data_IF_112543086154
#
_entry.id   IF_112543086154
#
_cell.length_a   1.000
_cell.length_b   1.000
_cell.length_c   1.000
_cell.angle_alpha   90.00
_cell.angle_beta   90.00
_cell.angle_gamma   90.00
#
_symmetry.space_group_name_H-M   'P 1'
#
loop_
_entity.id
_entity.type
_entity.pdbx_description
1 polymer ?
#
# COMPACT_ATOMS: atom_id res chain seq x y z
N UNK A 1 -15.71 -10.89 10.79
CA UNK A 1 -15.39 -10.56 9.38
C UNK A 1 -15.91 -12.05 8.61
N UNK A 2 -16.17 -11.61 7.17
CA UNK A 2 -16.71 -12.41 6.31
C UNK A 2 -15.54 -12.63 5.25
N UNK A 3 -14.61 -13.28 5.42
CA UNK A 3 -12.98 -13.10 4.63
C UNK A 3 -13.37 -13.45 3.43
N UNK A 4 -14.56 -14.51 3.16
CA UNK A 4 -14.67 -14.93 2.20
C UNK A 4 -16.27 -14.90 1.28
N UNK A 5 -16.69 -15.09 0.32
CA UNK A 5 -17.88 -15.02 -0.52
C UNK A 5 -18.42 -16.17 0.44
N UNK A 6 -18.23 -17.06 0.49
CA UNK A 6 -18.69 -18.30 0.99
C UNK A 6 -19.24 -18.18 2.64
N UNK A 7 -18.07 -16.95 3.32
CA UNK A 7 -18.80 -16.65 4.47
C UNK A 7 -19.78 -15.93 4.68
N UNK A 8 -20.89 -15.61 3.76
CA UNK A 8 -21.77 -14.48 3.28
C UNK A 8 -22.89 -15.10 3.54
N UNK A 9 -24.13 -14.83 4.15
CA UNK A 9 -25.54 -15.56 3.94
C UNK A 9 -25.71 -15.55 2.35
N UNK A 10 -26.38 -16.59 2.31
CA UNK A 10 -27.05 -16.94 0.35
C UNK A 10 -27.69 -15.46 -0.06
N UNK A 11 -28.86 -14.82 0.89
CA UNK A 11 -29.57 -13.79 0.96
C UNK A 11 -28.84 -12.27 0.56
N UNK A 12 -28.10 -12.27 1.33
CA UNK A 12 -26.83 -11.27 1.02
C UNK A 12 -26.39 -11.24 -0.52
N UNK A 13 -25.47 -12.17 -0.35
CA UNK A 13 -24.84 -12.69 -1.54
C UNK A 13 -25.76 -12.28 -3.08
N UNK A 14 -26.97 -12.67 -2.51
CA UNK A 14 -28.16 -12.41 -3.93
C UNK A 14 -28.44 -11.46 -4.49
N UNK A 15 -27.79 -10.12 -3.47
CA UNK A 15 -28.71 -8.68 -3.82
C UNK A 15 -27.38 -8.17 -3.40
N UNK A 16 -26.19 -8.77 -3.68
CA UNK A 16 -24.88 -7.55 -3.36
C UNK A 16 -24.28 -8.13 -4.75
N UNK A 17 -23.56 -7.17 -5.87
CA UNK A 17 -22.00 -7.67 -6.53
C UNK A 17 -20.89 -7.42 -5.69
N UNK A 18 -20.03 -8.70 -5.75
CA UNK A 18 -18.92 -8.51 -5.17
C UNK A 18 -18.03 -8.07 -5.88
N UNK A 19 -16.77 -6.78 -5.23
CA UNK A 19 -15.84 -6.44 -5.80
C UNK A 19 -14.86 -6.72 -5.05
N UNK A 20 -14.17 -7.54 -5.87
CA UNK A 20 -12.35 -7.81 -5.56
C UNK A 20 -11.90 -6.82 -5.89
N UNK A 21 -10.74 -6.22 -4.52
CA UNK A 21 -10.05 -5.20 -4.40
C UNK A 21 -8.55 -6.03 -4.34
N UNK A 22 -7.75 -5.76 -5.24
CA UNK A 22 -6.47 -5.90 -5.56
C UNK A 22 -5.68 -5.07 -5.04
N UNK A 23 -4.36 -5.64 -4.65
CA UNK A 23 -3.07 -4.80 -4.27
C UNK A 23 -2.60 -4.20 -5.56
N UNK A 24 -2.83 -3.00 -5.20
CA UNK A 24 -1.69 -2.29 -6.75
C UNK A 24 -0.64 -2.36 -6.97
N UNK A 25 0.38 -2.51 -8.01
CA UNK A 25 1.30 -2.63 -8.48
C UNK A 25 2.39 -1.56 -7.76
N UNK A 26 3.54 -1.99 -7.82
CA UNK A 26 4.56 -0.93 -7.41
C UNK A 26 4.63 -0.03 -7.55
N UNK A 27 4.69 0.64 -9.18
CA UNK A 27 4.81 1.63 -10.17
C UNK A 27 2.97 2.40 -9.90
N UNK A 28 2.07 1.58 -9.53
CA UNK A 28 0.65 2.41 -9.88
C UNK A 28 0.76 3.16 -7.83
N UNK A 29 1.17 2.39 -7.07
CA UNK A 29 1.88 3.30 -5.75
C UNK A 29 2.70 4.12 -5.63
N UNK A 30 3.67 4.27 -6.83
CA UNK A 30 4.99 5.09 -7.06
C UNK A 30 4.22 6.58 -8.18
N UNK A 31 3.26 6.34 -8.74
CA UNK A 31 2.74 7.12 -9.37
C UNK A 31 1.75 7.80 -8.26
N UNK A 32 0.64 7.47 -8.05
CA UNK A 32 0.30 7.48 -6.74
C UNK A 32 0.81 8.49 -5.98
N UNK A 33 1.90 8.44 -5.65
CA UNK A 33 2.88 9.13 -4.80
C UNK A 33 3.37 10.56 -5.03
N UNK A 34 3.53 10.76 -6.22
CA UNK A 34 4.19 11.77 -7.12
C UNK A 34 3.03 12.77 -7.57
N UNK A 35 2.01 11.91 -8.06
CA UNK A 35 0.91 12.82 -8.65
C UNK A 35 -0.20 12.99 -6.70
N UNK A 36 -0.12 12.68 -6.37
CA UNK A 36 -1.22 13.58 -5.25
C UNK A 36 -0.04 13.74 -3.97
N UNK A 37 0.60 13.48 -3.80
CA UNK A 37 1.76 13.76 -2.57
C UNK A 37 3.19 14.89 -2.88
N UNK A 38 3.20 14.67 -4.11
CA UNK A 38 3.96 15.85 -4.96
C UNK A 38 5.38 15.43 -5.06
N UNK A 39 5.60 13.98 -4.28
CA UNK A 39 7.22 13.16 -4.00
C UNK A 39 7.86 13.18 -5.28
N UNK A 40 8.94 13.65 -5.18
CA UNK A 40 10.39 12.89 -6.37
C UNK A 40 10.20 11.99 -6.87
N UNK A 41 9.89 11.44 -8.49
CA UNK A 41 9.90 10.34 -9.10
C UNK A 41 10.97 8.99 -8.26
N UNK A 42 12.04 9.06 -7.75
CA UNK A 42 12.94 8.60 -7.39
C UNK A 42 12.50 7.96 -5.84
N UNK A 43 12.18 8.72 -5.40
CA UNK A 43 11.70 8.74 -3.94
C UNK A 43 11.09 7.99 -3.88
N UNK A 44 9.77 8.11 -4.72
CA UNK A 44 8.26 7.58 -4.84
C UNK A 44 8.64 6.05 -5.36
N UNK A 45 8.93 6.06 -5.74
CA UNK A 45 9.97 4.51 -6.60
C UNK A 45 10.55 3.87 -5.72
N UNK A 46 11.53 4.15 -5.12
CA UNK A 46 12.09 3.35 -3.82
C UNK A 46 11.29 3.38 -2.23
N UNK A 47 10.44 4.24 -1.95
CA UNK A 47 9.32 3.78 -1.31
C UNK A 47 8.34 3.15 -1.65
N UNK A 48 7.89 3.05 -3.09
CA UNK A 48 7.18 1.57 -3.41
C UNK A 48 7.31 0.47 -3.56
N UNK A 49 8.87 0.56 -3.77
CA UNK A 49 9.68 -0.84 -3.74
C UNK A 49 9.34 -1.58 -2.54
N UNK A 50 10.35 -0.28 -1.61
CA UNK A 50 10.56 -1.22 -0.51
C UNK A 50 9.20 -1.21 0.90
N UNK A 51 7.93 -1.16 0.36
CA UNK A 51 6.60 -1.63 1.09
C UNK A 51 5.54 -2.65 -0.07
N UNK A 52 6.28 -2.92 -1.09
CA UNK A 52 5.48 -3.73 -1.60
C UNK A 52 4.17 -3.68 -2.09
N UNK A 53 3.43 -2.46 -2.68
CA UNK A 53 2.65 -2.16 -3.11
C UNK A 53 1.40 -1.97 -1.72
N UNK A 54 2.12 -2.05 -0.45
CA UNK A 54 1.38 -1.22 0.88
C UNK A 54 1.24 0.24 0.91
N UNK A 55 0.23 0.92 0.48
CA UNK A 55 -0.07 2.38 0.13
C UNK A 55 0.44 3.54 1.74
N UNK A 56 -0.39 2.44 2.33
CA UNK A 56 0.41 4.07 3.25
C UNK A 56 1.55 3.74 4.30
N UNK A 57 2.29 2.30 3.81
CA UNK A 57 3.56 2.20 4.47
C UNK A 57 4.43 2.69 3.30
N UNK A 58 3.97 2.95 1.90
CA UNK A 58 4.67 3.73 0.90
C UNK A 58 4.91 5.21 1.11
N UNK A 59 3.53 5.38 1.61
CA UNK A 59 3.22 6.98 1.97
C UNK A 59 4.05 7.56 2.99
N UNK A 60 4.03 7.04 3.84
CA UNK A 60 4.75 7.24 5.56
C UNK A 60 6.34 7.06 5.24
N UNK A 61 6.80 6.19 4.48
CA UNK A 61 8.18 6.03 4.29
C UNK A 61 8.58 7.44 2.98
N UNK A 62 7.57 7.43 2.29
CA UNK A 62 8.03 8.64 1.43
C UNK A 62 7.70 10.33 2.45
N UNK A 63 6.73 10.56 3.53
CA UNK A 63 6.33 11.62 3.71
C UNK A 63 7.42 12.10 4.74
N UNK A 64 7.61 11.41 6.11
CA UNK A 64 8.04 10.98 7.36
C UNK A 64 9.34 10.82 7.46
N UNK A 65 10.27 11.86 7.97
CA UNK A 65 11.56 11.23 7.64
C UNK A 65 12.28 10.18 9.40
N UNK A 66 11.05 10.79 10.37
CA UNK A 66 11.48 9.83 11.48
C UNK A 66 11.13 8.50 10.89
N UNK A 67 10.17 7.84 10.02
CA UNK A 67 10.18 6.55 9.64
C UNK A 67 11.14 5.84 8.57
N UNK A 68 11.89 6.84 7.82
CA UNK A 68 12.93 6.27 7.18
C UNK A 68 14.75 6.65 8.07
N UNK A 69 14.48 7.09 8.83
CA UNK A 69 15.47 6.88 9.99
C UNK A 69 15.54 5.74 10.58
N UNK A 70 14.36 5.03 11.08
CA UNK A 70 13.86 4.28 12.06
C UNK A 70 14.18 2.92 10.91
N UNK A 71 13.88 2.88 9.53
CA UNK A 71 14.38 1.81 8.74
C UNK A 71 15.64 1.93 8.85
N UNK A 72 15.96 3.33 8.21
CA UNK A 72 17.81 2.76 8.51
C UNK A 72 18.15 2.11 9.21
N UNK A 73 18.18 2.39 10.55
CA UNK A 73 18.63 1.88 11.79
C UNK A 73 18.72 0.31 11.91
N UNK A 74 17.10 -0.26 11.77
CA UNK A 74 16.59 -1.56 11.14
C UNK A 74 17.78 -2.09 10.41
N UNK A 75 18.25 -1.58 9.35
CA UNK A 75 18.81 -1.85 8.28
C UNK A 75 20.27 -2.29 8.78
N UNK A 76 20.78 -1.59 9.29
CA UNK A 76 22.05 -1.54 9.91
C UNK A 76 22.20 -2.60 11.15
N UNK A 77 21.20 -3.22 11.54
CA UNK A 77 21.71 -4.10 12.46
C UNK A 77 22.39 -5.34 11.89
N UNK A 78 23.57 -5.99 12.38
CA UNK A 78 24.33 -7.24 12.46
C UNK A 78 23.35 -8.20 11.75
#
# INVERSE_FOLDING_TARGET
>A
CAPSVEDVLPTIRSRCRHLNLRTPSVQAVADMLVRREGIEPDVAAAAARATQGHIDRARRLATDPSARARRQAVLKLP
#
